data_IF_556642935011
#
_entry.id   IF_556642935011
#
_cell.length_a   1.000
_cell.length_b   1.000
_cell.length_c   1.000
_cell.angle_alpha   90.00
_cell.angle_beta   90.00
_cell.angle_gamma   90.00
#
_symmetry.space_group_name_H-M   'P 1'
#
loop_
_entity.id
_entity.type
_entity.pdbx_description
1 polymer ?
#
# COMPACT_ATOMS: atom_id res chain seq x y z
N UNK A 1 7.41 -8.88 -1.51
CA UNK A 1 5.96 -8.65 -1.63
C UNK A 1 5.31 -8.76 -2.53
N UNK A 2 3.97 -8.83 -2.73
CA UNK A 2 3.44 -10.20 -4.40
C UNK A 2 1.83 -8.95 -4.52
N UNK A 3 2.03 -8.86 -5.82
CA UNK A 3 0.45 -8.43 -6.40
C UNK A 3 -0.86 -8.67 -5.54
N UNK A 4 -1.60 -8.61 -5.47
CA UNK A 4 -2.54 -8.69 -4.16
C UNK A 4 -2.50 -9.14 -2.81
N UNK A 5 -1.22 -8.43 -2.36
CA UNK A 5 -1.27 -8.23 -0.94
C UNK A 5 -1.67 -7.25 -0.79
N UNK A 6 -2.01 -7.32 0.89
CA UNK A 6 -2.94 -6.53 1.81
C UNK A 6 -1.58 -5.46 2.62
N UNK A 7 -1.26 -4.19 2.54
CA UNK A 7 -0.09 -3.92 3.02
C UNK A 7 -0.66 -2.64 4.26
N UNK A 8 0.36 -2.02 5.07
CA UNK A 8 -0.12 -1.38 5.71
C UNK A 8 1.20 -0.17 5.85
N UNK A 9 1.37 1.20 5.55
CA UNK A 9 2.20 2.18 5.49
C UNK A 9 3.10 2.27 7.22
N UNK A 10 4.01 2.06 7.19
CA UNK A 10 4.70 2.32 8.07
C UNK A 10 4.70 3.35 9.33
N UNK A 11 5.06 4.61 8.33
CA UNK A 11 4.95 5.64 8.89
C UNK A 11 3.62 6.27 8.67
N UNK A 12 2.37 5.95 7.95
CA UNK A 12 1.66 6.84 7.12
C UNK A 12 0.19 5.58 8.04
N UNK A 13 -0.20 5.66 9.70
CA UNK A 13 -1.09 4.47 9.82
C UNK A 13 -2.41 4.70 9.23
N UNK A 14 -2.50 6.04 9.10
CA UNK A 14 -3.80 6.88 8.71
C UNK A 14 -4.47 6.19 7.03
N UNK A 15 -3.34 6.35 6.16
CA UNK A 15 -3.27 5.11 5.24
C UNK A 15 -4.69 4.07 5.46
N UNK A 16 -4.27 3.23 6.16
CA UNK A 16 -5.06 2.68 6.46
C UNK A 16 -4.46 1.42 5.84
N UNK A 17 -5.14 -0.17 5.60
CA UNK A 17 -4.65 -0.71 4.18
C UNK A 17 -4.63 -0.49 2.81
N UNK A 18 -3.92 -0.86 2.15
CA UNK A 18 -3.23 -0.66 1.07
C UNK A 18 -3.65 -2.33 0.15
N UNK A 19 -3.84 -2.14 -0.99
CA UNK A 19 -3.67 -3.32 -1.86
C UNK A 19 -2.45 -3.30 -3.20
N UNK A 20 -1.79 -3.98 -2.90
CA UNK A 20 -0.51 -4.02 -4.05
C UNK A 20 -0.85 -4.51 -5.40
N UNK A 21 -1.04 -3.58 -6.20
CA UNK A 21 -1.38 -3.44 -7.66
C UNK A 21 -0.43 -3.96 -8.42
N UNK A 22 1.19 -3.32 -8.32
CA UNK A 22 2.35 -4.14 -9.38
C UNK A 22 3.17 -3.94 -8.46
N UNK A 23 4.08 -4.59 -8.34
CA UNK A 23 5.63 -4.62 -8.18
C UNK A 23 6.48 -3.96 -8.94
N UNK A 24 7.82 -3.73 -8.85
CA UNK A 24 8.29 -3.00 -9.30
C UNK A 24 10.31 -2.85 -8.42
N UNK A 25 10.51 -4.21 -8.61
CA UNK A 25 11.67 -3.99 -7.60
C UNK A 25 11.80 -3.79 -6.00
N UNK A 26 12.51 -2.99 -5.59
CA UNK A 26 12.24 -2.45 -4.31
C UNK A 26 11.48 -1.40 -4.31
N UNK A 27 10.22 -1.26 -4.97
CA UNK A 27 9.06 -0.59 -4.72
C UNK A 27 7.96 -1.50 -5.24
N UNK A 28 6.80 -1.17 -5.01
CA UNK A 28 5.24 -1.31 -4.90
C UNK A 28 4.23 -0.42 -5.39
N UNK A 29 3.46 -0.44 -6.09
CA UNK A 29 2.22 0.46 -6.52
C UNK A 29 0.87 0.11 -5.67
N UNK A 30 0.85 0.89 -4.66
CA UNK A 30 -0.56 0.60 -3.40
C UNK A 30 -1.81 1.26 -3.61
N UNK A 31 -2.80 1.08 -4.29
CA UNK A 31 -4.24 1.56 -4.13
C UNK A 31 -4.48 1.24 -2.24
N UNK A 32 -4.67 2.35 -1.58
CA UNK A 32 -5.18 2.64 -0.50
C UNK A 32 -6.47 2.15 -0.40
N UNK A 33 -6.98 1.89 0.93
CA UNK A 33 -9.01 1.68 0.83
C UNK A 33 -8.97 2.57 1.80
N UNK A 34 -8.26 4.06 1.84
CA UNK A 34 -8.39 5.39 3.06
C UNK A 34 -9.79 5.58 2.86
N UNK A 35 -10.68 5.73 4.34
CA UNK A 35 -12.03 6.29 4.56
C UNK A 35 -12.20 7.86 4.33
N UNK A 36 -11.24 8.48 4.13
CA UNK A 36 -12.00 9.61 4.09
C UNK A 36 -11.67 10.95 4.39
N UNK A 37 -9.90 11.40 3.99
CA UNK A 37 -9.70 12.88 3.96
C UNK A 37 -9.97 13.14 2.10
N UNK A 38 -10.23 13.99 1.47
CA UNK A 38 -10.38 14.25 0.48
C UNK A 38 -9.25 14.90 -0.20
N UNK A 39 -8.32 15.59 0.59
CA UNK A 39 -7.31 15.63 0.45
C UNK A 39 -5.74 15.01 0.52
N UNK A 40 -6.26 13.90 0.91
CA UNK A 40 -5.37 12.53 0.24
C UNK A 40 -5.79 11.48 -0.60
N UNK A 41 -5.30 11.80 -2.09
CA UNK A 41 -5.08 10.95 -2.95
C UNK A 41 -4.76 8.97 -2.74
N UNK A 42 -6.00 8.39 -2.38
CA UNK A 42 -6.21 7.14 -2.13
C UNK A 42 -4.94 6.16 -3.24
N UNK A 43 -4.34 6.70 -4.15
CA UNK A 43 -3.75 5.96 -4.93
C UNK A 43 -4.19 6.11 -6.43
N UNK A 44 -3.49 4.86 -7.17
CA UNK A 44 -1.96 4.32 -6.95
C UNK A 44 -0.92 4.99 -6.39
N UNK A 45 0.03 4.44 -5.27
CA UNK A 45 1.16 5.19 -4.92
C UNK A 45 2.05 4.62 -5.35
N UNK A 46 3.80 5.14 -5.65
CA UNK A 46 4.52 4.16 -5.57
C UNK A 46 5.29 4.27 -4.15
N UNK A 47 5.40 3.12 -3.30
CA UNK A 47 6.01 2.70 -2.06
C UNK A 47 6.77 2.00 -2.10
N UNK A 48 8.23 2.41 -1.40
CA UNK A 48 9.04 1.38 -1.15
C UNK A 48 8.73 0.35 -0.19
N UNK A 49 9.83 -1.15 -0.75
CA UNK A 49 8.95 -1.82 -0.10
C UNK A 49 9.18 -2.03 1.33
N UNK A 50 10.30 -1.32 1.90
CA UNK A 50 10.77 -0.87 3.35
C UNK A 50 9.78 0.16 4.09
N UNK A 51 9.34 0.83 3.52
CA UNK A 51 8.22 1.05 4.12
C UNK A 51 6.44 0.72 4.23
N UNK A 52 6.48 -0.48 3.86
CA UNK A 52 5.25 -1.43 3.48
C UNK A 52 5.21 -2.56 4.45
N UNK A 53 4.34 -2.54 5.78
CA UNK A 53 4.33 -4.14 6.48
C UNK A 53 3.24 -4.28 6.17
N UNK A 54 3.21 -6.02 5.76
CA UNK A 54 2.03 -6.67 4.76
C UNK A 54 1.61 -7.51 6.04
N UNK A 55 0.23 -7.03 5.86
CA UNK A 55 -0.84 -7.15 6.74
C UNK A 55 -1.21 -8.63 6.20
N UNK A 56 -1.55 -9.03 4.90
CA UNK A 56 -1.71 -10.22 4.26
C UNK A 56 -1.24 -10.54 3.20
N UNK A 57 -1.02 -11.63 2.83
CA UNK A 57 -0.12 -12.11 1.58
C UNK A 57 -1.18 -12.91 0.34
N UNK A 58 -1.68 -12.39 -0.52
CA UNK A 58 -1.97 -13.59 -1.75
C UNK A 58 -1.19 -14.38 -1.66
N UNK A 59 -2.01 -15.36 -2.21
CA UNK A 59 -1.63 -16.49 -2.44
C UNK A 59 -1.11 -17.12 -4.12
#
# INVERSE_FOLDING_TARGET
>A
MKVASLVKHKNHPRLGVGLVTKCLGVHCMVQWTYPGDDRLDPGPTLEANSTLEIVSESR
#
